data_IF_429450084690
#
_entry.id   IF_429450084690
#
_cell.length_a   1.000
_cell.length_b   1.000
_cell.length_c   1.000
_cell.angle_alpha   90.00
_cell.angle_beta   90.00
_cell.angle_gamma   90.00
#
_symmetry.space_group_name_H-M   'P 1'
#
loop_
_entity.id
_entity.type
_entity.pdbx_description
1 polymer ?
#
# COMPACT_ATOMS: atom_id res chain seq x y z
N UNK A 1 -53.93 -24.88 37.35
CA UNK A 1 -54.93 -24.91 37.17
C UNK A 1 -54.89 -22.99 36.57
N UNK A 2 -55.09 -22.73 34.96
CA UNK A 2 -56.48 -23.18 34.23
C UNK A 2 -57.39 -21.99 35.16
N UNK A 3 -57.44 -20.99 34.14
CA UNK A 3 -58.29 -20.78 32.92
C UNK A 3 -58.18 -19.27 32.35
N UNK A 4 -58.79 -19.17 31.67
CA UNK A 4 -58.73 -18.25 30.11
C UNK A 4 -59.91 -17.27 30.48
N UNK A 5 -60.58 -16.36 29.40
CA UNK A 5 -61.35 -15.73 28.70
C UNK A 5 -61.24 -13.98 29.63
N UNK A 6 -61.78 -13.30 28.69
CA UNK A 6 -62.08 -12.71 27.79
C UNK A 6 -62.13 -10.96 27.97
N UNK A 7 -62.09 -9.98 26.97
CA UNK A 7 -62.27 -10.57 25.17
C UNK A 7 -61.67 -9.07 24.90
N UNK A 8 -61.35 -8.08 23.25
CA UNK A 8 -61.17 -6.90 22.62
C UNK A 8 -61.83 -6.18 22.54
N UNK A 9 -61.94 -4.76 22.15
CA UNK A 9 -62.35 -4.16 20.97
C UNK A 9 -61.14 -2.83 21.04
N UNK A 10 -61.65 -2.58 20.19
CA UNK A 10 -60.58 -1.01 19.45
C UNK A 10 -61.52 0.03 19.38
N UNK A 11 -61.55 1.40 19.60
CA UNK A 11 -61.74 2.84 18.35
C UNK A 11 -61.32 3.66 19.15
N UNK A 12 -60.81 4.80 18.30
CA UNK A 12 -60.47 6.18 18.74
C UNK A 12 -61.52 7.26 19.00
N UNK A 13 -61.58 8.10 19.83
CA UNK A 13 -62.03 9.09 20.13
C UNK A 13 -61.77 10.90 20.10
N UNK A 14 -61.84 11.46 19.39
CA UNK A 14 -61.17 12.69 19.68
C UNK A 14 -61.36 13.42 21.01
N UNK A 15 -61.16 14.31 21.65
CA UNK A 15 -61.21 15.49 22.86
C UNK A 15 -60.35 16.52 21.68
N UNK A 16 -61.08 17.87 22.30
CA UNK A 16 -60.91 19.27 21.94
C UNK A 16 -61.44 20.00 22.82
N UNK A 17 -60.65 21.48 23.13
CA UNK A 17 -61.22 22.93 23.77
C UNK A 17 -59.58 22.66 24.55
N UNK A 18 -59.02 24.08 24.80
CA UNK A 18 -59.27 25.35 23.97
C UNK A 18 -57.67 26.28 24.16
N UNK A 19 -57.95 27.51 23.52
CA UNK A 19 -57.65 28.71 23.27
C UNK A 19 -56.54 29.22 25.15
N UNK A 20 -55.03 29.18 24.96
CA UNK A 20 -54.56 30.66 24.68
C UNK A 20 -54.62 31.77 25.75
N UNK A 21 -53.69 31.72 26.43
CA UNK A 21 -52.66 33.42 27.04
C UNK A 21 -51.38 33.01 27.14
N UNK A 22 -50.45 34.41 26.64
CA UNK A 22 -49.17 34.16 26.61
C UNK A 22 -49.05 35.26 28.26
N UNK A 23 -47.33 35.14 28.11
CA UNK A 23 -46.69 35.23 29.15
C UNK A 23 -44.97 35.01 28.92
N UNK A 24 -44.73 36.41 28.58
CA UNK A 24 -43.75 37.20 27.98
C UNK A 24 -42.07 36.54 29.04
N UNK A 25 -41.33 36.29 28.51
CA UNK A 25 -40.19 36.35 28.74
C UNK A 25 -38.79 37.32 28.81
N UNK A 26 -38.20 37.39 29.38
CA UNK A 26 -36.97 38.64 29.62
C UNK A 26 -36.69 39.01 28.61
N UNK A 27 -36.11 39.85 28.18
CA UNK A 27 -35.30 40.70 27.04
C UNK A 27 -33.82 40.88 27.60
N UNK A 28 -32.75 40.12 27.46
CA UNK A 28 -31.78 39.93 27.62
C UNK A 28 -30.40 38.96 27.45
N UNK A 29 -30.39 38.32 26.44
CA UNK A 29 -29.60 37.26 26.20
C UNK A 29 -28.94 37.56 25.03
N UNK A 30 -27.60 38.04 25.05
CA UNK A 30 -26.62 38.84 23.45
C UNK A 30 -26.49 37.32 23.39
N UNK A 31 -27.23 36.93 21.68
CA UNK A 31 -26.65 35.72 20.90
C UNK A 31 -25.38 35.90 20.39
N UNK A 32 -24.15 35.63 20.30
CA UNK A 32 -23.37 35.27 20.40
C UNK A 32 -23.38 34.90 18.70
N UNK A 33 -23.33 36.57 17.88
CA UNK A 33 -23.46 36.24 16.92
C UNK A 33 -21.84 35.45 16.31
N UNK A 34 -21.87 34.44 15.93
CA UNK A 34 -21.06 33.86 15.07
C UNK A 34 -20.20 34.59 13.97
N UNK A 35 -19.49 36.09 13.92
CA UNK A 35 -18.81 36.20 12.54
C UNK A 35 -18.65 35.39 11.61
N UNK A 36 -18.94 35.47 10.52
CA UNK A 36 -18.45 34.33 9.47
C UNK A 36 -16.79 34.58 9.68
N UNK A 37 -15.96 33.69 9.99
CA UNK A 37 -14.90 33.25 9.91
C UNK A 37 -14.75 33.91 8.26
N UNK A 38 -13.63 34.98 7.44
CA UNK A 38 -13.32 35.70 6.36
C UNK A 38 -12.31 34.45 5.81
N UNK A 39 -13.22 33.21 5.18
CA UNK A 39 -12.65 32.07 4.16
C UNK A 39 -12.25 33.15 2.83
N UNK A 40 -10.85 33.65 2.69
CA UNK A 40 -9.86 34.29 1.45
C UNK A 40 -10.23 33.10 0.54
N UNK A 41 -10.24 33.69 -0.43
CA UNK A 41 -10.66 32.64 -1.55
C UNK A 41 -9.02 31.75 -1.91
N UNK A 42 -8.98 30.54 -1.31
CA UNK A 42 -7.84 29.61 -1.41
C UNK A 42 -7.30 29.77 -2.80
N UNK A 43 -6.29 30.56 -2.53
CA UNK A 43 -5.18 30.95 -3.89
C UNK A 43 -4.09 29.40 -3.94
N UNK A 44 -4.52 28.87 -5.11
CA UNK A 44 -3.53 28.29 -5.29
C UNK A 44 -2.39 28.06 -4.93
N UNK A 45 -1.96 26.87 -4.50
CA UNK A 45 -0.24 27.01 -4.01
C UNK A 45 1.08 27.01 -4.82
N UNK A 46 1.87 27.65 -4.62
CA UNK A 46 3.03 27.21 -5.10
C UNK A 46 4.06 26.60 -4.20
N UNK A 47 3.89 25.36 -4.58
CA UNK A 47 4.92 24.47 -3.57
C UNK A 47 6.35 24.03 -4.24
N UNK A 48 7.15 23.74 -3.70
CA UNK A 48 8.16 22.87 -3.91
C UNK A 48 9.28 22.22 -2.61
N UNK A 49 10.45 22.19 -2.97
CA UNK A 49 11.46 20.97 -2.43
C UNK A 49 11.72 21.05 -0.26
N UNK A 50 11.18 22.72 -0.14
CA UNK A 50 11.28 22.57 0.90
C UNK A 50 10.24 22.78 1.99
N UNK A 51 8.80 23.08 1.32
CA UNK A 51 7.32 23.40 2.03
C UNK A 51 6.28 22.17 1.26
N UNK A 52 6.95 21.32 0.49
CA UNK A 52 5.29 20.47 -0.39
C UNK A 52 4.74 19.19 0.81
N UNK A 53 5.99 18.90 1.77
CA UNK A 53 5.24 18.16 2.96
C UNK A 53 4.48 18.84 4.09
N UNK A 54 4.92 20.03 4.31
CA UNK A 54 4.05 21.25 5.09
C UNK A 54 2.85 21.50 4.15
N UNK A 55 2.91 21.45 2.63
CA UNK A 55 1.86 22.22 2.17
C UNK A 55 0.77 20.48 1.94
N UNK A 56 0.86 19.53 1.85
CA UNK A 56 -0.13 18.05 2.19
C UNK A 56 -0.36 17.95 3.42
N UNK A 57 0.65 17.71 4.30
CA UNK A 57 0.58 17.05 5.73
C UNK A 57 -0.86 17.58 6.34
N UNK A 58 -1.22 16.87 6.91
CA UNK A 58 -2.91 16.96 7.66
C UNK A 58 -3.95 17.51 7.34
N UNK A 59 -3.69 17.43 5.91
CA UNK A 59 -4.93 18.04 5.01
C UNK A 59 -5.72 16.72 4.75
N UNK A 60 -6.87 17.00 4.90
CA UNK A 60 -8.35 15.97 4.10
C UNK A 60 -7.42 15.60 2.99
N UNK A 61 -7.72 16.25 1.99
CA UNK A 61 -7.11 16.27 0.42
C UNK A 61 -6.78 17.16 -0.57
N UNK A 62 -5.36 16.85 -1.01
CA UNK A 62 -4.69 17.92 -1.91
C UNK A 62 -4.41 17.59 -3.07
N UNK A 63 -4.97 18.07 -4.40
CA UNK A 63 -4.84 18.44 -5.95
C UNK A 63 -3.09 19.27 -5.73
N UNK A 64 -2.28 18.42 -6.62
CA UNK A 64 -1.19 19.15 -6.99
C UNK A 64 -1.05 18.82 -8.38
N UNK A 65 -0.66 19.64 -9.57
CA UNK A 65 0.03 19.35 -10.63
C UNK A 65 1.06 19.98 -10.68
N UNK A 66 1.53 18.90 -11.08
CA UNK A 66 3.57 18.79 -11.66
C UNK A 66 3.12 19.33 -12.95
N UNK A 67 3.67 20.90 -13.17
CA UNK A 67 3.95 21.78 -14.26
C UNK A 67 5.31 21.95 -14.75
N UNK A 68 5.21 22.59 -15.73
CA UNK A 68 6.67 23.33 -16.59
C UNK A 68 5.90 24.71 -16.98
N UNK A 69 5.93 25.91 -16.27
CA UNK A 69 5.28 27.03 -16.63
C UNK A 69 5.56 27.54 -18.31
N UNK A 70 4.78 28.16 -18.98
CA UNK A 70 5.02 28.60 -20.47
C UNK A 70 4.93 27.49 -21.34
N UNK A 71 4.62 26.23 -21.41
CA UNK A 71 3.85 25.31 -22.45
C UNK A 71 2.89 25.10 -22.78
N UNK A 72 2.20 25.15 -23.63
CA UNK A 72 1.43 25.14 -24.16
C UNK A 72 0.05 24.76 -23.54
N UNK A 73 0.34 23.36 -23.26
CA UNK A 73 -0.67 22.56 -22.19
C UNK A 73 -1.16 22.96 -21.04
N UNK A 74 0.02 22.97 -19.84
CA UNK A 74 -1.02 23.84 -18.75
C UNK A 74 -1.18 25.10 -19.27
N UNK A 75 -0.87 26.14 -20.23
CA UNK A 75 -1.03 27.38 -20.45
C UNK A 75 -2.77 27.05 -20.92
N UNK A 76 -3.39 26.03 -21.73
CA UNK A 76 -4.91 25.60 -21.78
C UNK A 76 -5.38 25.33 -20.51
N UNK A 77 -4.81 24.36 -19.88
CA UNK A 77 -5.28 23.72 -18.58
C UNK A 77 -5.42 24.32 -17.12
N UNK A 78 -4.56 25.21 -16.97
CA UNK A 78 -4.56 26.10 -15.86
C UNK A 78 -5.85 27.05 -15.56
N UNK A 79 -6.63 27.47 -16.73
CA UNK A 79 -8.10 28.24 -16.31
C UNK A 79 -8.82 27.35 -15.76
N UNK A 80 -9.02 25.44 -16.55
CA UNK A 80 -9.53 24.55 -15.63
C UNK A 80 -9.39 24.31 -14.33
N UNK A 81 -8.22 24.10 -13.74
CA UNK A 81 -7.53 23.99 -12.20
C UNK A 81 -7.79 25.13 -11.62
N UNK A 82 -7.80 26.30 -11.90
CA UNK A 82 -8.47 27.43 -11.17
C UNK A 82 -9.81 27.41 -11.02
N UNK A 83 -10.16 27.00 -11.95
CA UNK A 83 -12.24 27.07 -11.84
C UNK A 83 -12.42 25.96 -10.93
N UNK A 84 -12.12 24.85 -11.23
CA UNK A 84 -11.47 23.53 -10.08
C UNK A 84 -11.25 24.15 -8.70
N UNK A 85 -10.35 24.73 -8.50
CA UNK A 85 -9.53 25.39 -6.92
C UNK A 85 -10.67 26.38 -6.37
N UNK A 86 -11.71 27.36 -7.10
CA UNK A 86 -12.93 27.97 -6.61
C UNK A 86 -13.44 26.92 -6.62
N UNK A 87 -14.35 26.28 -7.44
CA UNK A 87 -15.43 25.45 -6.69
C UNK A 87 -15.28 24.27 -4.96
N UNK A 88 -14.19 24.41 -5.17
CA UNK A 88 -13.80 23.23 -4.26
C UNK A 88 -12.99 23.51 -2.96
N UNK A 89 -13.62 24.43 -2.36
CA UNK A 89 -13.06 24.96 -1.49
C UNK A 89 -12.65 24.76 -0.17
N UNK A 90 -13.20 23.44 -0.10
CA UNK A 90 -12.43 22.59 1.00
C UNK A 90 -11.40 20.88 0.58
N UNK A 91 -11.66 21.67 -0.78
CA UNK A 91 -10.11 20.54 -0.98
C UNK A 91 -8.87 21.37 -1.39
N UNK A 92 -7.46 21.30 -1.31
CA UNK A 92 -6.66 22.19 -1.16
C UNK A 92 -6.21 21.85 -3.07
N UNK A 93 -5.82 23.00 -3.49
CA UNK A 93 -4.81 22.92 -4.47
C UNK A 93 -3.93 23.67 -4.65
N UNK A 94 -2.58 22.85 -5.09
CA UNK A 94 -1.25 23.53 -5.45
C UNK A 94 -0.53 22.71 -6.31
N UNK A 95 0.66 23.97 -6.84
CA UNK A 95 1.40 23.42 -8.17
C UNK A 95 2.65 23.24 -7.88
N UNK A 96 3.10 22.10 -8.68
CA UNK A 96 5.19 22.65 -8.69
C UNK A 96 5.42 22.76 -9.62
N UNK A 97 6.53 23.54 -9.64
CA UNK A 97 7.31 23.35 -11.03
C UNK A 97 8.47 22.83 -11.17
N UNK A 98 8.57 21.66 -12.03
CA UNK A 98 9.27 20.84 -11.77
C UNK A 98 10.49 21.47 -11.96
N UNK A 99 10.98 22.67 -13.42
CA UNK A 99 12.39 22.88 -13.50
C UNK A 99 13.06 23.74 -12.07
N UNK A 100 11.91 24.11 -11.39
CA UNK A 100 12.25 24.70 -10.04
C UNK A 100 12.36 23.46 -8.87
N UNK A 101 11.67 22.47 -8.98
CA UNK A 101 11.84 21.23 -8.02
C UNK A 101 11.98 19.96 -9.05
N UNK A 102 13.40 19.83 -9.72
CA UNK A 102 13.37 18.94 -10.21
C UNK A 102 13.86 17.24 -9.51
N UNK A 103 13.78 17.45 -7.77
CA UNK A 103 13.77 16.56 -6.77
C UNK A 103 12.33 16.08 -6.37
N UNK A 104 11.53 16.77 -5.99
CA UNK A 104 10.28 16.20 -5.92
C UNK A 104 9.85 16.08 -7.34
N UNK A 105 10.14 16.11 -9.06
CA UNK A 105 9.69 15.64 -10.16
C UNK A 105 9.88 14.21 -10.16
N UNK A 106 11.33 14.24 -9.84
CA UNK A 106 11.55 12.47 -9.81
C UNK A 106 10.92 11.67 -9.07
N UNK A 107 11.06 12.03 -7.66
CA UNK A 107 10.41 11.86 -6.03
C UNK A 107 9.05 10.89 -6.48
N UNK A 108 8.48 12.01 -7.31
CA UNK A 108 7.01 11.19 -8.01
C UNK A 108 6.69 10.40 -9.19
N UNK A 109 8.07 10.67 -9.89
CA UNK A 109 8.46 9.76 -11.10
C UNK A 109 7.37 10.77 -12.16
N UNK A 110 7.66 11.80 -12.15
CA UNK A 110 7.01 13.09 -13.19
C UNK A 110 7.41 12.95 -14.38
N UNK A 111 7.55 11.80 -15.13
CA UNK A 111 7.76 11.97 -16.84
C UNK A 111 7.58 12.83 -17.90
N UNK A 112 5.82 13.24 -17.62
CA UNK A 112 5.59 14.12 -18.44
C UNK A 112 4.98 15.40 -17.32
N UNK A 113 4.85 16.56 -18.37
CA UNK A 113 3.82 17.76 -17.46
C UNK A 113 3.08 18.51 -18.87
N UNK A 114 1.86 18.79 -17.90
CA UNK A 114 1.00 18.69 -16.76
C UNK A 114 1.21 17.11 -16.40
N UNK A 115 1.08 16.75 -14.86
CA UNK A 115 0.64 15.60 -14.00
C UNK A 115 -0.15 16.15 -13.12
N UNK A 116 -0.99 15.31 -12.84
CA UNK A 116 -2.31 15.37 -11.85
C UNK A 116 -1.65 14.39 -10.89
N UNK A 117 -1.82 14.74 -9.45
CA UNK A 117 -1.56 13.76 -8.54
C UNK A 117 -2.70 14.40 -7.12
N UNK A 118 -3.40 13.80 -6.62
CA UNK A 118 -4.38 13.58 -5.57
C UNK A 118 -3.71 12.59 -4.28
N UNK A 119 -3.45 14.19 -2.99
CA UNK A 119 -3.15 13.39 -2.21
C UNK A 119 -4.10 13.32 -0.86
N UNK A 120 -4.59 12.46 -0.77
CA UNK A 120 -5.72 12.33 0.71
C UNK A 120 -5.21 11.81 1.88
N UNK A 121 -5.17 12.35 3.23
CA UNK A 121 -4.55 11.56 4.00
C UNK A 121 -2.97 11.40 4.24
N UNK A 122 -2.15 12.16 2.85
CA UNK A 122 -1.12 11.97 2.67
C UNK A 122 -0.65 10.48 1.36
N UNK A 123 -2.10 10.02 1.40
CA UNK A 123 -2.23 8.58 0.37
C UNK A 123 -2.63 9.13 -1.42
N UNK A 124 -1.66 8.99 -2.01
CA UNK A 124 -1.69 9.35 -3.35
C UNK A 124 -3.18 8.40 -3.86
N UNK A 125 -3.86 8.97 -3.91
CA UNK A 125 -5.23 8.44 -4.46
C UNK A 125 -5.92 8.06 -5.87
N UNK A 126 -4.87 9.25 -6.55
CA UNK A 126 -4.77 9.55 -7.48
C UNK A 126 -4.05 9.48 -8.51
N UNK A 127 -3.19 9.65 -9.67
CA UNK A 127 -2.50 10.22 -10.58
C UNK A 127 -2.18 10.14 -12.32
N UNK A 128 -2.02 11.12 -12.58
CA UNK A 128 -2.70 10.97 -14.33
C UNK A 128 -1.78 11.86 -15.02
N UNK A 129 -0.90 11.48 -15.76
CA UNK A 129 -0.24 12.14 -17.05
C UNK A 129 -0.76 13.14 -17.74
N UNK A 130 -0.86 14.23 -18.06
CA UNK A 130 -1.26 14.77 -19.15
C UNK A 130 -2.75 15.66 -18.46
N UNK A 131 -3.10 16.56 -18.95
CA UNK A 131 -4.41 17.76 -18.66
C UNK A 131 -5.50 16.60 -18.71
N UNK A 132 -6.43 17.31 -17.61
CA UNK A 132 -8.16 16.42 -17.84
C UNK A 132 -8.90 17.91 -18.33
N UNK A 133 -9.82 17.54 -19.35
CA UNK A 133 -10.92 18.40 -19.28
C UNK A 133 -11.77 18.73 -17.98
N UNK A 134 -12.70 19.91 -17.84
CA UNK A 134 -13.21 20.47 -16.90
C UNK A 134 -14.30 19.58 -16.58
N UNK A 135 -14.88 18.41 -17.10
CA UNK A 135 -15.82 17.65 -16.55
C UNK A 135 -15.01 15.99 -15.79
N UNK A 136 -13.72 16.06 -16.51
CA UNK A 136 -13.12 15.23 -15.97
C UNK A 136 -12.30 15.30 -14.55
N UNK A 137 -12.56 16.35 -14.44
CA UNK A 137 -11.40 17.17 -13.32
C UNK A 137 -12.64 16.83 -12.13
N UNK A 138 -13.84 17.31 -12.66
CA UNK A 138 -14.97 17.02 -11.69
C UNK A 138 -15.27 15.81 -11.33
N UNK A 139 -15.70 14.90 -12.30
CA UNK A 139 -15.57 13.79 -11.87
C UNK A 139 -14.93 12.58 -10.77
N UNK A 140 -13.25 13.39 -11.42
CA UNK A 140 -12.08 12.83 -10.44
C UNK A 140 -12.57 13.19 -9.17
N UNK A 141 -12.52 14.33 -8.72
CA UNK A 141 -13.18 15.46 -7.48
C UNK A 141 -14.01 14.71 -6.87
N UNK A 142 -15.03 14.23 -7.68
CA UNK A 142 -16.48 13.89 -7.13
C UNK A 142 -16.00 12.44 -6.55
N UNK A 143 -15.37 11.50 -7.52
CA UNK A 143 -15.08 10.06 -7.38
C UNK A 143 -14.15 9.73 -5.82
N UNK A 144 -13.08 10.97 -5.47
CA UNK A 144 -12.16 11.17 -4.43
C UNK A 144 -12.84 11.89 -3.54
N UNK A 145 -14.27 12.49 -3.11
CA UNK A 145 -15.25 12.73 -2.14
C UNK A 145 -15.89 11.69 -1.78
N UNK A 146 -16.23 10.26 -2.66
CA UNK A 146 -16.76 9.63 -2.68
C UNK A 146 -16.47 8.36 -1.68
N UNK A 147 -14.97 8.47 -2.40
CA UNK A 147 -14.26 7.48 -1.43
C UNK A 147 -14.33 7.76 0.42
N UNK A 148 -15.33 6.75 0.60
CA UNK A 148 -14.85 6.40 2.33
C UNK A 148 -13.73 6.33 2.75
N UNK A 149 -13.17 6.87 3.23
CA UNK A 149 -11.49 7.10 3.30
C UNK A 149 -10.97 6.46 4.67
N UNK A 150 -12.49 6.16 5.90
CA UNK A 150 -12.34 4.70 6.63
C UNK A 150 -12.51 3.66 6.14
N UNK A 151 -13.02 3.61 4.82
CA UNK A 151 -13.04 2.39 4.11
C UNK A 151 -11.87 2.59 3.62
N UNK A 152 -11.02 3.96 2.84
CA UNK A 152 -9.89 3.02 2.14
C UNK A 152 -8.96 3.27 3.42
N UNK A 153 -8.51 3.34 4.62
CA UNK A 153 -7.83 3.17 5.76
C UNK A 153 -8.20 1.80 6.19
N UNK A 154 -9.61 1.17 6.12
CA UNK A 154 -9.85 0.17 6.62
C UNK A 154 -9.43 -1.36 5.21
N UNK A 155 -9.03 -1.06 4.08
CA UNK A 155 -8.69 -1.62 2.81
C UNK A 155 -7.62 -1.78 2.68
N UNK A 156 -6.75 -0.70 2.65
CA UNK A 156 -5.10 -0.68 3.52
C UNK A 156 -5.15 -1.35 4.68
N UNK A 157 -5.71 -1.41 5.63
CA UNK A 157 -5.95 -2.71 6.63
C UNK A 157 -6.55 -4.31 5.84
N UNK A 158 -7.64 -4.24 5.25
CA UNK A 158 -8.41 -5.40 4.87
C UNK A 158 -7.74 -5.42 3.31
N UNK A 159 -6.35 -5.60 3.12
CA UNK A 159 -6.29 -7.02 2.85
C UNK A 159 -7.12 -8.09 3.98
N UNK A 160 -6.97 -10.05 4.04
CA UNK A 160 -6.98 -10.18 4.68
C UNK A 160 -5.68 -10.91 5.59
N UNK A 161 -4.69 -10.31 5.66
CA UNK A 161 -3.42 -11.08 5.88
C UNK A 161 -4.32 -11.54 7.25
N UNK A 162 -3.76 -13.29 7.59
CA UNK A 162 -4.03 -13.74 8.64
C UNK A 162 -3.42 -13.15 9.55
N UNK A 163 -3.34 -12.04 10.54
CA UNK A 163 -3.05 -11.56 11.97
C UNK A 163 -2.79 -12.38 12.51
N UNK A 164 -1.44 -12.95 13.11
CA UNK A 164 -1.34 -13.72 14.26
C UNK A 164 -0.42 -13.02 15.21
N UNK A 165 -0.64 -12.68 16.34
CA UNK A 165 0.14 -12.10 17.03
C UNK A 165 0.32 -10.32 17.75
N UNK A 166 -0.19 -10.26 19.14
CA UNK A 166 -0.32 -8.71 19.69
C UNK A 166 0.93 -7.96 19.12
N UNK A 167 2.09 -8.11 18.39
CA UNK A 167 2.74 -7.03 17.99
C UNK A 167 4.00 -6.36 19.17
N UNK A 168 3.72 -7.32 20.66
CA UNK A 168 4.84 -6.56 21.80
C UNK A 168 5.72 -8.04 21.39
N UNK A 169 7.19 -7.09 21.33
CA UNK A 169 8.82 -7.47 21.11
C UNK A 169 9.27 -7.47 22.91
N UNK A 170 9.64 -8.33 23.21
CA UNK A 170 10.04 -8.65 24.36
C UNK A 170 11.72 -8.15 24.24
N UNK A 171 12.71 -7.79 25.27
CA UNK A 171 14.02 -7.12 25.36
C UNK A 171 14.59 -8.93 24.99
N UNK A 172 15.78 -8.39 24.12
CA UNK A 172 16.18 -9.25 23.65
C UNK A 172 17.10 -9.81 24.37
N UNK A 173 17.74 -11.19 24.64
CA UNK A 173 18.80 -12.14 25.47
C UNK A 173 19.40 -12.00 24.46
N UNK A 174 20.42 -12.85 24.91
CA UNK A 174 22.03 -13.39 24.03
C UNK A 174 21.30 -14.44 22.70
N UNK A 175 21.72 -14.16 21.74
CA UNK A 175 21.38 -15.11 20.57
C UNK A 175 21.87 -16.61 20.65
N UNK A 176 21.21 -17.62 21.06
CA UNK A 176 22.15 -18.95 20.96
C UNK A 176 22.17 -19.06 19.24
N UNK A 177 23.52 -20.24 19.73
CA UNK A 177 24.15 -20.36 18.08
C UNK A 177 22.61 -20.96 17.07
N UNK A 178 23.03 -20.89 16.13
CA UNK A 178 21.91 -21.48 14.63
C UNK A 178 21.89 -23.06 15.10
N UNK A 179 20.33 -23.22 14.58
CA UNK A 179 19.77 -24.58 15.01
C UNK A 179 20.34 -25.17 14.09
N UNK A 180 20.77 -26.62 14.02
CA UNK A 180 21.16 -27.58 12.53
C UNK A 180 19.63 -28.02 12.54
N UNK A 181 18.14 -27.85 12.51
CA UNK A 181 17.22 -27.73 11.95
C UNK A 181 16.89 -26.54 10.08
N UNK A 182 16.88 -26.93 9.57
CA UNK A 182 16.85 -26.15 7.94
C UNK A 182 15.54 -26.17 8.02
N UNK A 183 14.82 -26.58 8.37
CA UNK A 183 12.86 -26.97 7.82
C UNK A 183 12.53 -25.54 8.70
N UNK A 184 11.88 -24.77 7.65
CA UNK A 184 11.40 -23.76 7.90
C UNK A 184 10.21 -23.40 9.03
N UNK A 185 9.52 -24.44 8.89
CA UNK A 185 8.66 -24.66 10.18
C UNK A 185 8.97 -25.01 11.44
N UNK A 186 10.55 -25.26 12.06
CA UNK A 186 10.74 -25.17 13.28
C UNK A 186 11.21 -24.32 13.80
N UNK A 187 10.64 -22.98 12.61
CA UNK A 187 11.46 -21.57 13.04
C UNK A 187 10.14 -20.94 13.49
N UNK A 188 8.62 -21.30 12.64
CA UNK A 188 7.90 -20.73 13.01
C UNK A 188 6.90 -20.24 14.10
N UNK A 189 6.45 -19.44 14.72
CA UNK A 189 6.08 -19.31 16.34
C UNK A 189 4.92 -20.33 16.18
N UNK A 190 5.17 -20.99 17.59
CA UNK A 190 4.44 -22.35 17.46
C UNK A 190 2.85 -21.97 17.54
N UNK A 191 1.93 -20.55 18.48
CA UNK A 191 0.87 -20.76 17.72
C UNK A 191 0.32 -20.92 15.96
N UNK A 192 1.46 -20.25 15.54
CA UNK A 192 1.02 -20.51 13.89
C UNK A 192 0.84 -21.78 13.29
N UNK A 193 1.28 -22.47 13.79
CA UNK A 193 1.11 -24.20 13.42
C UNK A 193 -0.11 -24.66 13.48
N UNK A 194 -1.08 -23.88 14.35
CA UNK A 194 -2.14 -24.41 14.02
C UNK A 194 -3.40 -23.87 13.40
N UNK A 195 -2.84 -22.87 12.63
CA UNK A 195 -3.55 -22.03 11.12
C UNK A 195 -2.87 -22.19 9.81
N UNK A 196 -1.92 -23.05 9.90
CA UNK A 196 -1.20 -23.78 8.63
C UNK A 196 -2.28 -24.04 7.91
N UNK A 197 -3.03 -24.90 8.23
CA UNK A 197 -3.96 -25.15 6.84
C UNK A 197 -4.98 -24.33 6.77
N UNK A 198 -5.36 -23.42 7.18
CA UNK A 198 -5.93 -22.23 6.59
C UNK A 198 -5.45 -21.25 5.62
N UNK A 199 -4.05 -20.80 6.01
CA UNK A 199 -2.89 -20.06 5.67
C UNK A 199 -2.71 -20.67 4.09
N UNK A 200 -2.74 -22.24 4.34
CA UNK A 200 -2.40 -23.19 2.64
C UNK A 200 -3.54 -23.28 1.91
N UNK A 201 -4.65 -22.86 2.01
CA UNK A 201 -6.39 -22.71 1.75
C UNK A 201 -6.12 -21.48 0.77
N UNK A 202 -6.29 -20.11 1.86
CA UNK A 202 -5.88 -19.05 1.31
C UNK A 202 -4.64 -19.06 0.46
N UNK A 203 -3.49 -19.33 0.08
CA UNK A 203 -2.36 -19.17 -0.53
C UNK A 203 -2.78 -19.76 -1.85
N UNK A 204 -3.43 -21.61 -1.85
CA UNK A 204 -3.23 -21.85 -3.08
C UNK A 204 -4.56 -21.62 -3.79
N UNK A 205 -5.68 -20.84 -3.19
CA UNK A 205 -6.62 -20.06 -3.75
C UNK A 205 -6.03 -18.78 -4.81
N UNK A 206 -5.08 -18.93 -4.13
CA UNK A 206 -4.01 -17.65 -5.03
C UNK A 206 -4.26 -16.16 -4.32
N UNK A 207 -4.46 -16.30 -2.81
CA UNK A 207 -4.61 -15.29 -2.39
C UNK A 207 -3.08 -14.82 -1.69
N UNK A 208 -2.83 -13.50 -1.72
CA UNK A 208 -1.95 -13.01 -0.54
C UNK A 208 -2.26 -13.19 0.56
N UNK A 209 -1.21 -13.68 1.17
CA UNK A 209 -1.26 -14.30 2.74
C UNK A 209 -0.14 -13.42 2.89
N UNK A 210 -0.25 -13.46 4.55
CA UNK A 210 0.28 -11.83 5.34
C UNK A 210 0.37 -12.28 6.56
N UNK A 211 1.27 -13.08 7.29
CA UNK A 211 1.49 -13.37 8.34
C UNK A 211 2.16 -12.37 9.52
N UNK A 212 1.82 -12.01 10.21
CA UNK A 212 2.68 -11.29 11.29
C UNK A 212 3.11 -12.29 12.59
N UNK A 213 4.56 -11.88 13.05
CA UNK A 213 5.34 -12.79 13.90
C UNK A 213 5.49 -13.38 13.52
N UNK A 214 5.84 -14.09 12.38
CA UNK A 214 5.83 -15.00 11.79
C UNK A 214 6.56 -16.08 12.15
N UNK A 215 7.33 -15.93 12.70
CA UNK A 215 9.17 -16.50 13.39
C UNK A 215 9.05 -16.46 14.59
N UNK A 216 9.89 -17.22 15.04
CA UNK A 216 10.26 -17.04 16.87
C UNK A 216 11.25 -15.43 16.83
N UNK A 217 10.86 -14.84 18.22
CA UNK A 217 11.36 -13.62 18.47
C UNK A 217 13.01 -13.48 18.07
N UNK A 218 13.45 -14.21 18.75
CA UNK A 218 14.83 -14.77 18.84
C UNK A 218 15.49 -14.78 16.93
N UNK A 219 14.71 -15.49 16.24
CA UNK A 219 15.24 -15.79 14.72
C UNK A 219 15.01 -14.33 13.98
N UNK A 220 14.05 -13.28 14.47
CA UNK A 220 13.50 -12.79 13.47
C UNK A 220 14.52 -11.46 14.41
N UNK A 221 15.11 -11.18 15.50
CA UNK A 221 15.92 -10.39 16.14
C UNK A 221 17.22 -10.53 15.22
N UNK A 222 17.41 -12.13 15.20
CA UNK A 222 19.29 -12.55 14.79
C UNK A 222 18.78 -11.83 13.22
N UNK A 223 17.74 -12.22 12.43
CA UNK A 223 17.99 -11.68 11.07
C UNK A 223 17.99 -10.42 11.21
N UNK A 224 17.36 -9.51 11.63
CA UNK A 224 17.33 -8.43 11.89
C UNK A 224 19.04 -7.58 11.72
N UNK A 225 19.73 -7.99 13.19
CA UNK A 225 20.74 -7.44 13.19
C UNK A 225 21.57 -7.82 12.44
N UNK A 226 21.79 -9.14 11.57
CA UNK A 226 22.23 -9.49 10.74
C UNK A 226 22.55 -8.44 9.26
N UNK A 227 21.12 -8.12 9.44
CA UNK A 227 20.73 -6.85 8.00
C UNK A 227 21.33 -5.73 8.77
N UNK A 228 21.06 -5.44 9.63
CA UNK A 228 21.25 -3.89 9.81
C UNK A 228 22.27 -3.30 9.90
N UNK A 229 23.47 -4.65 10.29
CA UNK A 229 25.00 -4.30 10.39
C UNK A 229 25.51 -4.41 9.29
N UNK A 230 24.95 -5.13 8.26
CA UNK A 230 25.23 -5.30 6.85
C UNK A 230 25.88 -3.90 6.08
N UNK A 231 26.87 -3.86 5.46
CA UNK A 231 27.43 -3.12 4.49
C UNK A 231 27.51 -3.31 3.36
N UNK A 232 27.58 -4.28 2.53
CA UNK A 232 27.07 -5.00 1.76
C UNK A 232 26.32 -4.98 0.52
N UNK A 233 25.26 -4.01 1.02
CA UNK A 233 24.72 -3.43 -0.08
C UNK A 233 25.14 -2.80 -1.15
N UNK A 234 23.86 -3.37 -2.10
CA UNK A 234 24.64 -2.49 -3.61
C UNK A 234 23.10 -2.12 -3.78
N UNK A 235 23.67 -0.78 -4.54
CA UNK A 235 22.33 -0.22 -5.47
C UNK A 235 21.76 -1.60 -6.67
N UNK A 236 20.67 -1.40 -7.12
CA UNK A 236 20.54 -1.79 -8.31
C UNK A 236 19.03 -1.33 -8.92
N UNK A 237 19.62 -0.40 -10.21
CA UNK A 237 18.39 0.49 -10.67
C UNK A 237 18.76 -0.01 -12.41
N UNK A 238 17.00 -0.23 -12.64
CA UNK A 238 16.52 -1.18 -14.23
C UNK A 238 15.20 -1.39 -14.39
N UNK A 239 15.31 -1.46 -15.31
CA UNK A 239 13.37 -1.84 -16.14
C UNK A 239 13.39 -2.49 -17.20
N UNK A 240 12.68 -3.53 -17.77
CA UNK A 240 11.87 -4.11 -18.84
C UNK A 240 10.80 -3.43 -18.87
N UNK A 241 10.85 -2.63 -20.32
CA UNK A 241 9.31 -2.45 -20.82
C UNK A 241 9.14 -0.73 -19.63
N UNK A 242 7.74 -0.91 -19.34
CA UNK A 242 7.58 0.01 -18.28
C UNK A 242 8.03 -0.19 -16.84
N UNK A 243 7.84 -1.41 -16.67
CA UNK A 243 8.46 -1.86 -15.33
C UNK A 243 9.74 -1.07 -14.90
N UNK A 244 9.95 -0.57 -13.60
CA UNK A 244 11.03 0.57 -13.51
C UNK A 244 11.09 -0.50 -12.03
N UNK A 245 12.71 -0.17 -11.33
CA UNK A 245 12.73 -0.20 -9.80
C UNK A 245 14.23 0.33 -9.47
N UNK A 246 14.43 0.66 -8.46
CA UNK A 246 15.55 1.32 -8.06
C UNK A 246 15.36 0.93 -6.17
N UNK A 247 16.00 0.11 -6.47
CA UNK A 247 16.52 -0.56 -4.86
C UNK A 247 18.04 -0.71 -4.36
N UNK A 248 18.00 -1.22 -2.99
CA UNK A 248 19.73 -2.02 -2.26
C UNK A 248 19.46 -2.97 -2.12
N UNK A 249 19.89 -4.23 -2.72
CA UNK A 249 19.43 -5.80 -2.46
C UNK A 249 21.09 -6.35 -2.39
N UNK A 250 20.66 -7.10 -1.75
CA UNK A 250 22.25 -8.21 -1.74
C UNK A 250 21.26 -9.44 -2.80
N UNK A 251 22.50 -9.95 -3.86
CA UNK A 251 22.05 -11.14 -4.88
C UNK A 251 22.99 -11.91 -4.69
N UNK A 252 24.14 -11.91 -4.22
CA UNK A 252 25.55 -12.52 -4.42
C UNK A 252 25.41 -13.19 -3.10
N UNK A 253 24.73 -14.09 -3.01
CA UNK A 253 25.43 -15.21 -1.73
C UNK A 253 26.80 -15.04 -1.31
N UNK A 254 27.78 -14.56 -1.54
CA UNK A 254 28.97 -14.82 -1.05
C UNK A 254 29.41 -13.29 -0.31
N UNK A 255 28.56 -12.13 -0.64
CA UNK A 255 28.24 -10.99 -0.29
C UNK A 255 27.36 -11.13 1.61
N UNK A 256 26.48 -12.51 1.78
CA UNK A 256 26.14 -12.27 2.34
C UNK A 256 26.91 -12.67 3.91
N UNK A 257 26.35 -11.35 4.88
CA UNK A 257 26.86 -12.37 6.40
C UNK A 257 26.31 -13.55 7.00
N UNK A 258 27.09 -13.97 7.98
CA UNK A 258 26.81 -15.82 8.25
C UNK A 258 25.34 -16.26 8.28
N UNK A 259 25.01 -15.06 9.60
CA UNK A 259 23.10 -15.46 9.94
C UNK A 259 22.71 -15.29 8.75
N UNK A 260 22.77 -14.26 7.88
CA UNK A 260 22.03 -14.38 6.55
C UNK A 260 22.03 -15.49 5.91
N UNK A 261 23.53 -16.19 5.41
CA UNK A 261 23.96 -17.14 4.60
C UNK A 261 23.78 -18.77 5.64
N UNK A 262 23.26 -18.40 6.74
CA UNK A 262 22.57 -20.15 7.46
C UNK A 262 20.75 -19.47 6.95
N UNK A 263 20.25 -18.24 6.89
CA UNK A 263 19.09 -18.14 6.94
C UNK A 263 18.39 -18.72 5.27
N UNK A 264 19.57 -18.45 4.56
CA UNK A 264 19.24 -18.90 3.09
C UNK A 264 19.17 -20.84 2.65
N UNK A 265 20.11 -21.17 3.99
CA UNK A 265 20.02 -22.18 3.77
C UNK A 265 18.61 -23.31 4.10
N UNK A 266 18.45 -22.14 5.26
CA UNK A 266 16.49 -22.76 5.91
C UNK A 266 15.91 -22.80 4.48
N UNK A 267 15.77 -21.52 3.54
CA UNK A 267 14.93 -21.18 2.71
C UNK A 267 15.12 -22.11 1.68
N UNK A 268 16.27 -22.94 1.16
CA UNK A 268 16.72 -23.88 0.74
C UNK A 268 16.84 -25.30 0.82
N UNK A 269 16.59 -25.48 2.03
CA UNK A 269 16.12 -26.64 2.05
C UNK A 269 14.97 -27.51 1.83
N UNK A 270 15.24 -28.74 1.44
CA UNK A 270 14.67 -29.61 0.83
C UNK A 270 13.03 -29.62 1.90
N UNK A 271 13.12 -30.08 2.63
CA UNK A 271 11.94 -29.54 4.01
C UNK A 271 11.29 -28.25 3.91
N UNK A 272 12.14 -27.26 3.54
CA UNK A 272 10.87 -25.87 3.13
C UNK A 272 10.48 -25.96 2.37
N UNK A 273 11.34 -26.82 0.84
CA UNK A 273 10.42 -27.09 -0.60
C UNK A 273 9.33 -28.06 0.00
N UNK A 274 9.41 -28.82 0.43
CA UNK A 274 7.83 -29.73 0.59
C UNK A 274 6.82 -28.74 1.63
N UNK A 275 7.24 -28.05 2.38
CA UNK A 275 6.24 -27.75 3.21
C UNK A 275 5.78 -26.50 2.12
N UNK A 276 6.28 -25.47 1.74
CA UNK A 276 5.85 -24.73 0.77
C UNK A 276 5.55 -25.21 -0.55
N UNK A 277 5.66 -26.62 -0.88
CA UNK A 277 4.71 -26.85 -1.92
C UNK A 277 3.39 -27.50 -1.56
N UNK A 278 3.78 -27.87 0.08
CA UNK A 278 1.76 -28.72 0.68
C UNK A 278 1.00 -27.09 0.54
N UNK A 279 1.99 -25.88 1.05
CA UNK A 279 0.89 -24.95 1.65
C UNK A 279 0.08 -23.83 0.28
N UNK A 280 1.23 -23.74 -0.73
CA UNK A 280 0.83 -23.35 -2.11
C UNK A 280 0.17 -23.93 -2.84
N UNK A 281 0.33 -25.71 -3.23
CA UNK A 281 -0.74 -26.26 -3.68
C UNK A 281 0.11 -26.59 -5.51
N UNK A 282 1.65 -25.68 -5.30
CA UNK A 282 2.26 -25.69 -6.48
C UNK A 282 3.87 -26.59 -6.18
N UNK A 283 4.46 -27.05 -7.21
CA UNK A 283 5.77 -28.14 -6.94
C UNK A 283 6.74 -26.70 -7.33
N UNK A 284 7.45 -26.75 -5.94
CA UNK A 284 8.71 -26.33 -5.71
C UNK A 284 10.09 -26.27 -5.54
N UNK A 285 10.77 -27.78 -6.19
CA UNK A 285 11.40 -28.44 -6.35
C UNK A 285 12.78 -27.81 -6.58
N UNK A 286 12.68 -26.27 -7.22
CA UNK A 286 13.62 -25.98 -8.05
C UNK A 286 15.03 -24.94 -6.86
N UNK A 287 15.87 -24.80 -7.60
CA UNK A 287 16.69 -23.88 -7.13
C UNK A 287 15.75 -22.48 -5.96
N UNK A 288 16.00 -21.96 -4.76
CA UNK A 288 15.65 -20.84 -4.47
C UNK A 288 15.93 -19.75 -4.68
N UNK A 289 15.46 -18.93 -5.46
CA UNK A 289 15.85 -17.47 -5.53
C UNK A 289 15.97 -16.74 -4.25
N UNK A 290 16.96 -16.18 -3.25
CA UNK A 290 17.18 -15.87 -2.49
C UNK A 290 18.01 -14.56 -2.10
N UNK A 291 17.67 -13.77 -1.37
CA UNK A 291 17.99 -12.44 -1.47
C UNK A 291 17.46 -11.56 -0.11
N UNK A 292 18.53 -10.67 0.26
CA UNK A 292 17.74 -9.41 1.11
C UNK A 292 17.72 -8.15 0.57
N UNK A 293 17.29 -7.30 1.35
CA UNK A 293 16.49 -5.74 0.45
C UNK A 293 17.06 -4.58 2.08
N UNK A 294 17.09 -3.35 1.31
CA UNK A 294 17.06 -2.42 2.51
C UNK A 294 16.87 -1.20 1.30
N UNK A 295 15.50 -1.26 1.60
CA UNK A 295 15.00 0.24 1.02
C UNK A 295 15.39 1.54 1.63
N UNK A 296 16.27 2.28 0.99
CA UNK A 296 16.36 4.06 1.15
C UNK A 296 15.48 4.22 0.23
N UNK A 297 15.43 6.16 1.14
CA UNK A 297 14.69 7.16 0.85
C UNK A 297 15.18 7.26 -1.28
N UNK A 298 13.67 7.46 -1.53
CA UNK A 298 13.73 7.43 -2.91
C UNK A 298 13.32 5.68 -3.45
N UNK A 299 13.84 4.61 -2.71
CA UNK A 299 13.70 3.36 -3.30
C UNK A 299 12.31 3.00 -3.94
N UNK A 300 11.84 2.30 -4.68
CA UNK A 300 10.22 1.82 -5.60
C UNK A 300 10.58 0.37 -6.43
N UNK A 301 9.31 0.17 -6.43
CA UNK A 301 9.35 -0.61 -7.84
C UNK A 301 8.31 0.17 -8.23
N UNK A 302 8.07 -0.38 -9.88
CA UNK A 302 6.81 -0.07 -10.16
C UNK A 302 5.76 -1.33 -10.35
N UNK A 303 4.47 -1.47 -11.10
CA UNK A 303 4.00 -2.92 -10.84
C UNK A 303 4.60 -3.44 -11.82
N UNK A 304 4.62 -4.50 -11.62
CA UNK A 304 5.27 -6.26 -11.86
C UNK A 304 4.40 -7.18 -11.36
N UNK A 305 4.76 -8.53 -11.62
CA UNK A 305 3.49 -9.67 -10.92
C UNK A 305 4.71 -10.78 -11.42
N UNK A 306 6.20 -10.63 -11.05
CA UNK A 306 6.86 -11.81 -10.73
C UNK A 306 6.84 -13.06 -11.80
N UNK A 307 6.38 -12.65 -12.32
CA UNK A 307 6.09 -14.02 -13.91
C UNK A 307 7.82 -14.16 -14.91
N UNK A 308 8.77 -14.57 -14.25
CA UNK A 308 9.66 -14.77 -15.38
C UNK A 308 10.43 -16.54 -14.91
N UNK A 309 10.94 -16.92 -15.78
CA UNK A 309 11.95 -17.96 -16.18
C UNK A 309 13.14 -17.80 -14.89
N UNK A 310 13.31 -18.58 -14.32
CA UNK A 310 14.36 -18.76 -13.43
C UNK A 310 15.75 -19.19 -14.44
N UNK A 311 17.13 -19.78 -13.81
CA UNK A 311 17.44 -20.33 -14.50
C UNK A 311 17.67 -21.65 -14.75
N UNK A 312 17.53 -22.48 -16.22
CA UNK A 312 17.36 -23.92 -16.29
C UNK A 312 15.47 -23.59 -16.97
N UNK A 313 14.82 -24.44 -16.59
CA UNK A 313 13.32 -25.43 -16.96
C UNK A 313 12.34 -24.83 -16.08
N UNK A 314 12.66 -23.92 -14.82
CA UNK A 314 12.20 -23.87 -13.73
C UNK A 314 11.48 -22.14 -13.88
N UNK A 315 10.86 -22.33 -12.77
CA UNK A 315 9.64 -20.29 -12.98
C UNK A 315 9.14 -20.34 -12.08
N UNK A 316 9.52 -19.26 -11.23
CA UNK A 316 8.91 -18.64 -10.15
C UNK A 316 7.62 -19.28 -9.68
N UNK A 317 7.42 -19.58 -8.61
CA UNK A 317 6.49 -20.07 -7.97
C UNK A 317 5.57 -19.77 -6.81
N UNK A 318 5.91 -19.26 -6.10
CA UNK A 318 5.68 -18.72 -4.56
C UNK A 318 6.58 -17.94 -4.76
N UNK A 319 6.39 -16.32 -4.44
CA UNK A 319 6.90 -15.39 -3.68
C UNK A 319 6.68 -14.99 -2.53
N UNK A 320 8.10 -14.57 -1.47
CA UNK A 320 8.11 -14.44 -0.15
C UNK A 320 9.01 -13.20 0.08
N UNK A 321 8.34 -12.23 0.85
CA UNK A 321 8.93 -11.28 1.82
C UNK A 321 8.29 -11.41 2.79
N UNK A 322 9.57 -11.40 3.49
CA UNK A 322 10.03 -11.34 5.19
C UNK A 322 10.34 -9.98 5.79
N UNK A 323 9.59 -9.11 6.06
CA UNK A 323 9.46 -8.12 6.38
C UNK A 323 10.30 -8.18 7.80
N UNK A 324 11.53 -7.11 8.11
CA UNK A 324 12.04 -6.66 9.39
C UNK A 324 12.01 -5.42 9.99
N UNK A 325 10.92 -4.66 9.64
CA UNK A 325 10.90 -3.14 9.75
C UNK A 325 10.84 -2.72 10.84
N UNK A 326 11.25 -2.33 11.92
CA UNK A 326 11.08 -2.03 12.95
C UNK A 326 10.64 -0.21 13.29
N UNK A 327 9.36 -0.01 14.03
CA UNK A 327 9.38 1.35 13.76
C UNK A 327 9.06 1.99 12.69
N UNK A 328 8.40 1.32 11.82
CA UNK A 328 8.16 1.59 10.42
C UNK A 328 6.80 2.22 10.59
N UNK A 329 6.79 3.92 10.01
CA UNK A 329 5.45 4.41 9.91
C UNK A 329 4.84 4.74 8.42
N UNK A 330 3.65 4.41 8.50
CA UNK A 330 3.04 3.95 7.32
C UNK A 330 3.04 4.99 6.26
N UNK A 331 2.82 6.55 6.99
CA UNK A 331 3.36 7.31 6.20
C UNK A 331 5.40 7.68 5.57
N UNK A 332 5.74 6.89 5.82
CA UNK A 332 7.06 7.00 4.95
C UNK A 332 6.84 6.26 3.68
N UNK A 333 5.56 5.60 3.17
CA UNK A 333 5.59 4.54 2.39
C UNK A 333 6.67 3.24 2.31
N UNK A 334 6.71 2.76 1.18
CA UNK A 334 7.42 1.46 0.89
C UNK A 334 6.52 0.83 1.44
N UNK A 335 5.21 0.54 1.14
CA UNK A 335 4.33 -0.30 1.57
C UNK A 335 4.77 -1.08 0.11
N UNK A 336 3.78 -2.54 0.17
CA UNK A 336 3.83 -3.28 -1.25
C UNK A 336 2.47 -2.46 -1.26
N UNK A 337 1.94 -2.50 -2.38
CA UNK A 337 0.55 -2.06 -3.11
C UNK A 337 0.17 -3.07 -3.93
N UNK A 338 -0.63 -4.27 -3.69
CA UNK A 338 -1.13 -5.06 -4.56
C UNK A 338 -2.52 -4.73 -5.32
N UNK A 339 -2.11 -4.71 -6.60
CA UNK A 339 -3.06 -4.12 -7.21
C UNK A 339 -4.64 -5.09 -7.75
N UNK A 340 -4.68 -5.96 -7.51
CA UNK A 340 -5.68 -7.00 -7.90
C UNK A 340 -6.84 -6.28 -7.18
N UNK A 341 -6.50 -6.12 -5.88
CA UNK A 341 -7.62 -5.60 -4.53
C UNK A 341 -7.48 -4.37 -3.95
N UNK A 342 -6.46 -3.38 -4.83
CA UNK A 342 -6.19 -1.97 -4.26
C UNK A 342 -6.04 -1.91 -3.10
N UNK A 343 -5.01 -2.81 -2.27
CA UNK A 343 -4.44 -3.06 -1.10
C UNK A 343 -3.28 -2.25 -0.94
N UNK A 344 -3.24 -1.64 0.04
CA UNK A 344 -1.87 -0.98 0.63
C UNK A 344 -1.34 -1.59 1.89
N UNK A 345 -0.29 -2.38 2.39
CA UNK A 345 0.20 -3.22 3.67
C UNK A 345 2.00 -2.25 3.60
N UNK A 346 1.88 -1.93 4.18
CA UNK A 346 2.63 -1.27 5.14
C UNK A 346 4.28 -2.62 5.76
N UNK A 347 5.15 -2.49 5.28
CA UNK A 347 6.27 -3.17 5.92
C UNK A 347 6.18 -3.06 7.47
N UNK A 348 6.35 -3.91 8.09
CA UNK A 348 6.10 -4.56 9.86
C UNK A 348 6.94 -5.33 9.89
N UNK A 349 7.38 -4.97 11.63
CA UNK A 349 8.52 -6.29 12.13
C UNK A 349 8.34 -7.82 11.88
N UNK A 350 8.84 -8.47 11.98
CA UNK A 350 8.73 -10.15 12.06
C UNK A 350 7.25 -10.73 11.42
N UNK A 351 7.03 -9.56 9.67
CA UNK A 351 6.12 -10.44 8.86
C UNK A 351 6.52 -10.95 7.94
N UNK A 352 5.78 -12.44 7.67
CA UNK A 352 6.04 -12.93 6.52
C UNK A 352 4.93 -13.17 5.56
N UNK A 353 5.40 -12.31 4.16
CA UNK A 353 4.33 -12.25 3.15
C UNK A 353 4.82 -13.69 1.72
N UNK A 354 3.24 -14.23 1.87
CA UNK A 354 3.34 -15.24 0.89
C UNK A 354 2.55 -15.18 -0.55
N UNK A 355 2.62 -15.38 -1.77
CA UNK A 355 1.67 -15.17 -2.76
C UNK A 355 1.66 -16.39 -3.51
N UNK A 356 1.12 -16.70 -4.85
CA UNK A 356 1.32 -17.31 -5.60
C UNK A 356 1.33 -16.65 -7.02
N UNK A 357 3.14 -16.78 -7.25
CA UNK A 357 3.11 -15.84 -8.71
C UNK A 357 2.20 -16.41 -10.25
N UNK A 358 2.11 -14.91 -10.61
CA UNK A 358 0.90 -15.53 -11.76
C UNK A 358 0.53 -13.47 -12.20
N UNK A 359 -0.42 -14.33 -14.03
CA UNK A 359 -0.40 -12.58 -14.37
C UNK A 359 -1.47 -11.95 -13.46
N UNK A 360 -2.25 -12.29 -12.32
CA UNK A 360 -2.91 -11.59 -11.46
C UNK A 360 -2.30 -11.06 -10.04
N UNK A 361 -1.27 -11.46 -9.92
CA UNK A 361 -0.05 -11.51 -8.62
C UNK A 361 0.49 -9.59 -9.04
N UNK A 362 0.41 -8.52 -10.16
CA UNK A 362 0.40 -7.48 -9.90
C UNK A 362 0.54 -6.54 -9.03
N UNK A 363 1.51 -6.09 -8.36
CA UNK A 363 2.16 -5.37 -7.27
C UNK A 363 3.25 -4.29 -7.93
N UNK A 364 3.48 -3.65 -6.86
CA UNK A 364 4.75 -2.88 -7.03
C UNK A 364 4.94 -2.61 -5.16
N UNK A 365 6.28 -1.90 -5.14
CA UNK A 365 6.28 -1.27 -3.66
C UNK A 365 6.48 0.24 -3.86
N UNK A 366 5.73 1.09 -3.14
CA UNK A 366 5.64 2.68 -3.10
C UNK A 366 7.15 3.21 -2.62
N UNK A 367 6.84 4.48 -3.27
CA UNK A 367 8.62 5.20 -3.00
C UNK A 367 8.63 5.40 -1.70
N UNK A 368 9.93 5.10 -0.86
CA UNK A 368 10.16 5.33 0.74
C UNK A 368 10.11 7.25 0.69
N UNK A 369 9.95 7.90 1.26
CA UNK A 369 9.61 8.93 1.31
C UNK A 369 11.08 9.71 1.88
N UNK A 370 11.44 10.60 1.44
CA UNK A 370 12.79 11.34 1.87
C UNK A 370 12.56 11.77 3.04
N UNK A 371 11.57 11.55 4.15
CA UNK A 371 11.60 11.73 5.56
C UNK A 371 11.88 10.34 6.01
N UNK A 372 12.28 9.83 5.71
CA UNK A 372 11.77 7.79 6.24
C UNK A 372 13.23 8.04 7.43
N UNK A 373 13.02 7.55 8.88
CA UNK A 373 13.95 7.48 9.74
C UNK A 373 14.47 6.08 10.18
N UNK A 374 13.27 4.95 9.83
CA UNK A 374 13.74 3.74 9.84
C UNK A 374 14.22 3.06 8.82
N UNK A 375 14.93 1.74 8.89
CA UNK A 375 15.16 0.53 7.99
C UNK A 375 14.23 -0.21 7.74
N UNK A 376 13.50 -0.04 6.11
CA UNK A 376 12.47 -1.29 5.54
C UNK A 376 13.74 -2.18 5.29
N UNK A 377 14.08 -2.95 6.29
CA UNK A 377 15.01 -4.11 5.99
C UNK A 377 13.47 -5.30 5.26
N UNK A 378 13.92 -6.77 4.29
CA UNK A 378 13.23 -7.46 4.18
C UNK A 378 14.62 -8.60 3.68
N UNK A 379 13.91 -9.93 3.96
CA UNK A 379 14.57 -11.36 3.05
C UNK A 379 13.17 -11.21 1.78
N UNK A 380 13.65 -11.63 1.18
CA UNK A 380 12.71 -11.65 -0.20
C UNK A 380 13.01 -12.60 -1.42
N UNK A 381 12.84 -13.50 -2.11
CA UNK A 381 12.79 -14.11 -3.39
C UNK A 381 12.02 -15.18 -3.47
N UNK A 382 12.03 -16.14 -3.99
CA UNK A 382 11.39 -17.28 -5.23
C UNK A 382 11.52 -18.58 -5.23
N UNK A 383 10.49 -19.05 -4.41
CA UNK A 383 10.47 -20.56 -4.48
C UNK A 383 10.46 -21.21 -5.93
N UNK A 384 11.00 -21.88 -6.98
CA UNK A 384 11.01 -22.02 -7.64
C UNK A 384 10.75 -23.37 -8.35
N UNK A 385 10.26 -23.71 -9.94
CA UNK A 385 9.47 -25.44 -9.88
C UNK A 385 9.15 -25.04 -10.87
N UNK A 386 8.95 -26.62 -11.36
CA UNK A 386 8.27 -26.99 -12.98
C UNK A 386 6.86 -26.43 -13.18
N UNK A 387 6.77 -26.15 -14.52
CA UNK A 387 5.05 -25.73 -15.11
C UNK A 387 5.45 -24.40 -15.19
N UNK A 388 4.85 -23.54 -16.30
CA UNK A 388 4.35 -22.27 -16.47
C UNK A 388 2.97 -21.74 -15.46
N UNK A 389 4.11 -20.44 -14.90
CA UNK A 389 3.06 -19.60 -13.98
C UNK A 389 1.78 -18.80 -14.65
N UNK A 390 0.89 -20.11 -15.62
CA UNK A 390 0.51 -19.39 -16.38
C UNK A 390 0.91 -18.99 -17.37
N UNK A 391 0.07 -18.55 -18.62
CA UNK A 391 0.57 -18.03 -20.39
C UNK A 391 0.61 -16.33 -19.50
N UNK A 392 1.93 -15.99 -20.14
CA UNK A 392 1.78 -13.89 -20.51
C UNK A 392 0.32 -13.71 -21.02
N UNK A 393 -0.93 -13.42 -19.84
CA UNK A 393 -1.79 -12.80 -20.10
C UNK A 393 -1.57 -11.52 -19.81
N UNK A 394 -0.49 -10.61 -20.07
CA UNK A 394 -0.42 -9.42 -20.47
C UNK A 394 -0.80 -9.26 -22.08
N UNK A 395 -2.09 -9.09 -22.20
CA UNK A 395 -2.70 -8.81 -23.50
C UNK A 395 -2.25 -7.82 -24.52
N UNK A 396 -1.43 -7.08 -23.82
CA UNK A 396 -1.18 -5.74 -24.38
C UNK A 396 -2.11 -4.64 -23.98
N UNK A 397 -2.19 -3.67 -23.82
CA UNK A 397 -3.60 -2.66 -22.93
C UNK A 397 -4.84 -3.10 -24.03
N UNK A 398 -5.96 -3.09 -23.49
CA UNK A 398 -7.34 -3.81 -24.16
C UNK A 398 -7.95 -1.75 -24.72
N UNK A 399 -7.73 -2.11 -25.99
CA UNK A 399 -7.96 -1.11 -26.41
C UNK A 399 -9.81 -1.12 -26.92
N UNK A 400 -10.43 -0.43 -25.96
CA UNK A 400 -11.87 0.05 -25.73
C UNK A 400 -12.30 1.02 -26.79
N UNK A 401 -13.06 1.03 -27.94
CA UNK A 401 -13.70 1.84 -29.20
C UNK A 401 -14.65 1.98 -28.98
N UNK A 402 -15.44 3.72 -29.47
CA UNK A 402 -16.80 4.07 -29.77
C UNK A 402 -16.78 5.51 -29.17
N UNK A 403 -17.32 5.85 -30.71
CA UNK A 403 -18.31 7.02 -31.11
C UNK A 403 -16.67 7.93 -30.89
N UNK A 404 -15.57 7.83 -31.97
CA UNK A 404 -14.64 8.70 -31.71
C UNK A 404 -13.42 8.51 -30.71
N UNK A 405 -13.74 8.03 -29.55
CA UNK A 405 -13.05 7.43 -28.71
C UNK A 405 -11.78 6.17 -28.75
N UNK A 406 -10.76 6.32 -28.36
CA UNK A 406 -10.32 4.84 -27.88
C UNK A 406 -9.80 5.24 -26.27
N UNK A 407 -10.19 3.91 -25.79
CA UNK A 407 -9.61 3.65 -23.85
C UNK A 407 -8.26 2.70 -24.40
N UNK A 408 -7.15 2.77 -23.83
CA UNK A 408 -6.30 1.88 -23.79
C UNK A 408 -6.26 1.71 -22.61
N UNK A 409 -6.33 0.47 -22.10
CA UNK A 409 -6.17 -0.09 -20.68
C UNK A 409 -4.99 -1.18 -20.23
N UNK A 410 -4.14 -0.68 -19.52
CA UNK A 410 -2.73 -1.10 -19.61
C UNK A 410 -2.28 -2.17 -18.39
#
# INVERSE_FOLDING_TARGET
>A
MNKQKHRDSRHAGMAAHPTGAARALPAGAQVFSMRPVPTAPLAIMELGDADFAAGIDGQPCVVVAFRTPGVAEWTAFAPTFAAAAARHPDVRFATVNVARSPALAAQFDVRATPTLMIFCSNIVVFANPGALPAEGLEQVLAGVRALDMDEVRRQVANVDPLVVGDGAVPASAPLAAPADDLAIEAHLRAPLRALLPELAARLSAGGLVAIRDAFEPEFAERMFRSLDECTAWRVHDGGEGDFHYHHHNLYDNAAFPQDLAWCSRIFDSAATKDWVTRMSGRPCPGPTEFSASWYLPGDHSLPHNDVAHSEGAFSRQVAYVWHLAKNWRPEWGGALYWCSKGCYLPPTFNTLWLFNVGPESNHFVTHVSPYARGKRLAINGWWTGAGAVGERAWKGPEHIRGDGAEIVVY
#
